data_IF_616873339292
#
_entry.id   IF_616873339292
#
_cell.length_a   1.000
_cell.length_b   1.000
_cell.length_c   1.000
_cell.angle_alpha   90.00
_cell.angle_beta   90.00
_cell.angle_gamma   90.00
#
_symmetry.space_group_name_H-M   'P 1'
#
loop_
_entity.id
_entity.type
_entity.pdbx_description
1 polymer ?
#
# COMPACT_ATOMS: atom_id res chain seq x y z
N UNK A 1 8.05 -10.87 -10.67
CA UNK A 1 6.41 -11.23 -10.05
C UNK A 1 6.40 -10.54 -8.90
N UNK A 2 6.99 -10.98 -7.49
CA UNK A 2 6.76 -10.63 -6.45
C UNK A 2 7.52 -8.83 -6.39
N UNK A 3 8.43 -8.48 -7.22
CA UNK A 3 9.04 -7.23 -7.17
C UNK A 3 7.92 -6.15 -7.53
N UNK A 4 7.61 -6.79 -8.71
CA UNK A 4 6.58 -5.63 -9.55
C UNK A 4 5.28 -5.49 -8.74
N UNK A 5 4.80 -5.91 -7.59
CA UNK A 5 3.85 -5.75 -7.30
C UNK A 5 4.67 -4.82 -5.41
N UNK A 6 5.43 -5.66 -5.04
CA UNK A 6 5.95 -5.44 -3.71
C UNK A 6 6.84 -4.44 -3.72
N UNK A 7 8.06 -3.70 -5.06
CA UNK A 7 8.45 -2.35 -5.18
C UNK A 7 7.51 -1.33 -4.92
N UNK A 8 6.75 -1.75 -5.10
CA UNK A 8 5.63 -0.10 -5.68
C UNK A 8 5.84 0.29 -4.16
N UNK A 9 6.33 2.06 -3.81
CA UNK A 9 6.19 2.46 -2.57
C UNK A 9 4.74 2.21 -2.14
N UNK A 10 3.90 2.40 -2.53
CA UNK A 10 2.15 2.55 -2.41
C UNK A 10 2.02 1.06 -1.45
N UNK A 11 2.57 -0.29 -1.57
CA UNK A 11 2.36 -1.50 -1.54
C UNK A 11 2.61 -1.46 0.07
N UNK A 12 1.66 -2.04 0.40
CA UNK A 12 2.27 -2.56 1.59
C UNK A 12 2.43 -4.21 1.93
N UNK A 13 3.25 -4.56 2.84
CA UNK A 13 3.67 -5.74 2.49
C UNK A 13 3.45 -6.65 3.82
N UNK A 14 2.78 -7.84 3.68
CA UNK A 14 2.43 -8.91 4.77
C UNK A 14 3.39 -10.08 4.92
N UNK A 15 3.79 -10.59 5.50
CA UNK A 15 5.04 -11.02 5.81
C UNK A 15 4.77 -12.22 6.79
N UNK A 16 4.39 -13.62 6.32
CA UNK A 16 3.71 -14.96 6.81
C UNK A 16 5.04 -15.39 7.30
N UNK A 17 4.85 -15.59 8.62
CA UNK A 17 5.94 -16.29 9.38
C UNK A 17 5.21 -17.67 10.32
N UNK A 18 5.84 -18.70 9.66
CA UNK A 18 4.56 -19.90 10.57
C UNK A 18 5.79 -19.91 12.32
N UNK A 19 5.10 -20.21 13.27
CA UNK A 19 5.33 -19.99 14.67
C UNK A 19 6.59 -20.97 14.73
N UNK A 20 6.69 -22.05 14.12
CA UNK A 20 7.67 -23.04 13.95
C UNK A 20 9.02 -22.37 13.93
N UNK A 21 8.67 -21.43 13.35
CA UNK A 21 9.69 -20.92 12.39
C UNK A 21 10.33 -19.22 13.14
N UNK A 22 9.83 -19.32 14.23
CA UNK A 22 9.94 -17.43 14.85
C UNK A 22 11.39 -17.66 15.44
N UNK A 23 12.01 -18.72 16.10
CA UNK A 23 13.44 -18.15 16.40
C UNK A 23 14.56 -18.31 15.16
N UNK A 24 13.67 -18.73 14.01
CA UNK A 24 15.17 -17.92 12.89
C UNK A 24 14.32 -17.30 11.71
N UNK A 25 13.44 -16.42 12.15
CA UNK A 25 12.91 -15.02 11.50
C UNK A 25 13.51 -14.40 10.82
N UNK A 26 14.87 -14.01 11.21
CA UNK A 26 16.13 -13.19 10.74
C UNK A 26 16.44 -13.59 9.57
N UNK A 27 16.49 -15.08 9.57
CA UNK A 27 17.09 -15.59 7.95
C UNK A 27 16.11 -15.91 7.12
N UNK A 28 14.87 -16.05 7.96
CA UNK A 28 13.61 -15.82 6.51
C UNK A 28 13.68 -15.55 4.97
N UNK A 29 13.14 -16.30 4.61
CA UNK A 29 13.64 -15.26 2.88
C UNK A 29 12.65 -14.55 2.86
N UNK A 30 10.88 -14.92 3.38
CA UNK A 30 10.41 -13.72 3.80
C UNK A 30 10.59 -12.04 3.90
N UNK A 31 11.88 -12.16 5.04
CA UNK A 31 11.91 -10.84 6.07
C UNK A 31 12.99 -10.34 4.74
N UNK A 32 14.00 -11.37 4.26
CA UNK A 32 15.09 -10.98 3.66
C UNK A 32 14.66 -9.94 1.98
N UNK A 33 13.78 -10.26 1.96
CA UNK A 33 13.07 -9.61 0.85
C UNK A 33 12.33 -8.70 0.83
N UNK A 34 11.69 -8.75 2.13
CA UNK A 34 10.97 -7.72 2.61
C UNK A 34 11.96 -6.43 2.78
N UNK A 35 13.06 -6.96 3.66
CA UNK A 35 14.28 -5.97 4.24
C UNK A 35 14.84 -5.09 2.59
N UNK A 36 14.56 -6.12 1.64
CA UNK A 36 15.77 -5.65 0.22
C UNK A 36 14.37 -4.65 -0.13
N UNK A 37 13.11 -4.18 -0.11
CA UNK A 37 12.03 -3.16 -0.62
C UNK A 37 12.00 -2.34 0.24
N UNK A 38 11.83 -2.69 1.78
CA UNK A 38 11.34 -1.61 2.94
C UNK A 38 12.25 -2.31 4.23
N UNK A 39 13.69 -1.53 3.47
CA UNK A 39 14.94 -1.46 4.74
C UNK A 39 14.21 -1.25 6.24
N UNK A 40 13.45 -0.46 6.55
CA UNK A 40 13.03 0.40 7.93
C UNK A 40 11.74 -0.42 8.51
N UNK A 41 11.09 -1.15 7.94
CA UNK A 41 10.13 -1.73 7.77
C UNK A 41 8.69 -0.99 7.92
N UNK A 42 8.32 0.80 7.37
CA UNK A 42 7.77 1.24 7.88
C UNK A 42 5.93 0.78 6.93
N UNK A 43 6.46 -0.07 6.13
CA UNK A 43 5.24 -0.21 5.59
C UNK A 43 5.15 -1.84 5.41
N UNK A 44 5.70 -2.65 6.38
CA UNK A 44 5.87 -4.38 6.45
C UNK A 44 4.93 -4.59 8.03
N UNK A 45 4.16 -5.20 7.85
CA UNK A 45 3.26 -6.11 9.05
C UNK A 45 3.59 -7.56 8.59
N UNK A 46 4.21 -7.91 10.22
CA UNK A 46 4.70 -9.26 10.18
C UNK A 46 3.29 -10.08 10.70
N UNK A 47 2.89 -11.46 10.11
CA UNK A 47 2.26 -12.48 10.71
C UNK A 47 2.89 -13.59 11.27
N UNK A 48 2.99 -13.49 12.29
CA UNK A 48 3.13 -15.03 13.00
C UNK A 48 1.90 -16.16 12.95
N UNK A 49 1.64 -16.87 11.90
CA UNK A 49 0.97 -18.10 12.10
C UNK A 49 1.12 -19.22 13.07
N UNK A 50 0.11 -19.87 12.37
CA UNK A 50 -0.27 -21.70 12.91
C UNK A 50 0.34 -21.42 14.42
N UNK A 51 -0.27 -20.10 15.26
CA UNK A 51 0.59 -20.26 16.96
C UNK A 51 0.22 -22.13 17.47
N UNK A 52 -1.15 -22.22 17.52
CA UNK A 52 -1.24 -23.50 17.89
C UNK A 52 -0.84 -24.79 17.38
N UNK A 53 0.46 -24.38 16.40
CA UNK A 53 1.21 -25.42 16.35
C UNK A 53 2.39 -25.94 17.14
N UNK A 54 2.50 -24.84 17.50
CA UNK A 54 3.72 -24.49 18.81
C UNK A 54 3.11 -24.49 19.96
N UNK A 55 1.88 -24.58 20.34
CA UNK A 55 1.10 -24.85 21.82
C UNK A 55 2.13 -26.45 22.49
N UNK A 56 2.45 -25.94 23.22
CA UNK A 56 3.43 -26.72 24.47
C UNK A 56 4.97 -26.63 24.22
N UNK A 57 5.44 -26.18 22.77
CA UNK A 57 6.92 -25.44 22.44
C UNK A 57 7.62 -24.36 23.35
N UNK A 58 7.53 -24.39 25.01
CA UNK A 58 7.89 -23.29 25.43
C UNK A 58 9.13 -22.61 24.69
N UNK A 59 9.90 -23.24 24.22
CA UNK A 59 11.13 -22.24 22.88
C UNK A 59 10.68 -21.40 22.15
N UNK A 60 9.78 -22.28 21.80
CA UNK A 60 8.76 -21.69 20.57
C UNK A 60 7.62 -20.50 20.53
N UNK A 61 6.82 -20.59 21.65
CA UNK A 61 6.21 -19.03 22.31
C UNK A 61 6.80 -18.17 22.81
N UNK A 62 8.24 -18.42 23.14
CA UNK A 62 9.18 -17.61 24.12
C UNK A 62 9.49 -16.72 23.13
N UNK A 63 9.99 -17.40 21.65
CA UNK A 63 10.43 -16.60 20.71
C UNK A 63 9.56 -15.79 19.72
N UNK A 64 8.01 -15.92 19.80
CA UNK A 64 6.97 -15.78 19.06
C UNK A 64 6.44 -14.57 20.04
N UNK A 65 6.11 -14.90 21.59
CA UNK A 65 6.00 -13.17 22.78
C UNK A 65 7.24 -12.03 22.54
N UNK A 66 8.58 -12.11 22.36
CA UNK A 66 9.32 -11.93 21.82
C UNK A 66 8.95 -10.84 20.64
N UNK A 67 8.62 -11.62 19.74
CA UNK A 67 8.68 -10.84 18.27
C UNK A 67 7.40 -9.59 18.68
N UNK A 68 6.07 -10.06 19.49
CA UNK A 68 5.07 -9.57 19.45
C UNK A 68 5.29 -8.28 20.22
N UNK A 69 6.20 -8.67 21.07
CA UNK A 69 6.64 -7.55 22.21
C UNK A 69 7.84 -6.58 21.64
N UNK A 70 8.17 -6.49 19.69
CA UNK A 70 9.51 -5.56 19.71
C UNK A 70 10.90 -6.01 20.30
N UNK A 71 10.90 -7.43 20.65
CA UNK A 71 11.91 -7.90 21.86
C UNK A 71 12.96 -8.73 20.75
N UNK A 72 12.39 -8.99 19.45
CA UNK A 72 12.65 -10.21 18.85
C UNK A 72 14.50 -9.52 18.42
N UNK A 73 15.21 -10.27 17.47
CA UNK A 73 16.51 -10.37 16.67
C UNK A 73 16.78 -8.45 16.54
N UNK A 74 17.73 -8.22 16.86
CA UNK A 74 18.11 -7.03 16.38
C UNK A 74 18.57 -5.86 15.49
N UNK A 75 18.51 -7.30 14.43
CA UNK A 75 18.67 -6.81 12.74
C UNK A 75 17.69 -7.17 11.97
N UNK A 76 16.51 -7.35 12.78
CA UNK A 76 14.68 -7.47 11.82
C UNK A 76 14.80 -5.47 12.05
N UNK A 77 13.82 -5.14 10.97
CA UNK A 77 13.41 -4.08 10.63
C UNK A 77 12.72 -3.79 11.77
N UNK A 78 11.96 -2.46 12.26
CA UNK A 78 10.88 -2.08 12.94
C UNK A 78 9.43 -2.63 12.34
N UNK A 79 9.32 -4.03 12.49
CA UNK A 79 8.29 -4.41 11.89
C UNK A 79 6.93 -5.02 12.90
N UNK A 80 5.61 -4.31 12.78
CA UNK A 80 4.39 -4.73 13.71
C UNK A 80 4.18 -5.91 13.53
N UNK A 81 4.08 -6.77 14.58
CA UNK A 81 3.65 -8.25 14.77
C UNK A 81 2.49 -8.58 15.52
N UNK A 82 1.45 -9.30 14.13
CA UNK A 82 0.55 -10.21 14.69
C UNK A 82 0.31 -11.74 14.69
N UNK A 83 -0.04 -12.12 15.65
CA UNK A 83 -0.36 -13.58 15.87
C UNK A 83 -1.85 -14.15 15.38
N UNK A 84 -1.78 -15.33 14.47
CA UNK A 84 -2.88 -15.95 14.43
C UNK A 84 -2.90 -17.24 14.51
N UNK A 85 -4.17 -17.80 15.05
CA UNK A 85 -4.21 -19.15 14.22
C UNK A 85 -3.99 -20.37 13.53
N UNK A 86 -3.69 -21.54 12.53
CA UNK A 86 -3.18 -21.65 12.12
C UNK A 86 -4.71 -22.68 11.33
N UNK A 87 -5.36 -23.80 12.86
CA UNK A 87 -6.64 -23.96 12.05
C UNK A 87 -7.79 -23.12 11.76
N UNK A 88 -7.98 -22.40 10.51
CA UNK A 88 -8.90 -22.10 9.71
C UNK A 88 -10.30 -22.86 9.72
N UNK A 89 -9.88 -23.86 10.18
CA UNK A 89 -11.21 -25.15 9.91
C UNK A 89 -11.96 -25.44 10.14
N UNK A 90 -12.14 -25.79 11.61
CA UNK A 90 -12.82 -25.98 12.21
C UNK A 90 -14.04 -24.89 12.41
N UNK A 91 -13.77 -23.40 11.78
CA UNK A 91 -14.37 -22.27 11.78
C UNK A 91 -15.34 -22.20 10.62
N UNK A 92 -14.37 -22.99 9.31
CA UNK A 92 -14.89 -23.00 7.81
C UNK A 92 -16.27 -24.33 8.26
N UNK A 93 -15.84 -25.07 9.16
CA UNK A 93 -16.84 -26.41 9.25
C UNK A 93 -18.10 -26.04 9.96
N UNK A 94 -18.12 -24.97 10.71
CA UNK A 94 -19.66 -24.36 11.32
C UNK A 94 -19.90 -23.82 10.35
N UNK A 95 -19.96 -23.10 9.17
CA UNK A 95 -20.59 -22.64 8.11
C UNK A 95 -21.03 -23.56 7.01
N UNK A 96 -20.58 -24.56 7.14
CA UNK A 96 -21.19 -25.95 6.09
C UNK A 96 -22.93 -25.90 6.49
N UNK A 97 -23.57 -25.88 7.53
CA UNK A 97 -24.51 -26.61 8.21
C UNK A 97 -25.50 -25.21 8.42
N UNK A 98 -25.62 -23.74 8.73
CA UNK A 98 -26.66 -23.05 8.83
C UNK A 98 -26.38 -21.55 8.08
N UNK A 99 -27.13 -21.80 7.13
CA UNK A 99 -27.54 -20.33 6.42
C UNK A 99 -28.26 -19.25 7.80
N UNK A 100 -27.37 -18.34 8.01
CA UNK A 100 -27.92 -17.47 8.66
C UNK A 100 -27.43 -17.23 9.98
N UNK A 101 -25.91 -16.85 10.19
CA UNK A 101 -25.42 -15.23 11.43
C UNK A 101 -24.52 -15.07 10.99
N UNK A 102 -24.75 -13.66 10.34
CA UNK A 102 -23.92 -12.75 10.91
C UNK A 102 -22.74 -12.61 12.19
N UNK A 103 -22.78 -13.34 12.95
CA UNK A 103 -23.02 -13.56 14.15
C UNK A 103 -21.61 -14.64 14.28
N UNK A 104 -21.86 -15.58 13.65
CA UNK A 104 -20.90 -16.52 13.21
C UNK A 104 -19.41 -16.27 12.97
N UNK A 105 -19.31 -15.34 12.19
CA UNK A 105 -17.57 -15.06 11.90
C UNK A 105 -16.99 -14.10 12.94
N UNK A 106 -17.70 -13.29 13.74
CA UNK A 106 -17.11 -12.43 14.22
C UNK A 106 -17.14 -13.37 16.04
N UNK A 107 -17.75 -14.08 16.44
CA UNK A 107 -17.77 -15.45 17.24
C UNK A 107 -16.70 -16.15 16.86
N UNK A 108 -15.97 -16.50 15.82
CA UNK A 108 -15.33 -16.79 15.73
C UNK A 108 -13.83 -16.41 15.93
N UNK A 109 -13.77 -15.30 15.70
CA UNK A 109 -12.55 -14.30 15.68
C UNK A 109 -12.26 -14.10 17.02
N UNK A 110 -13.28 -13.67 17.98
CA UNK A 110 -13.33 -13.98 19.31
C UNK A 110 -12.77 -15.37 19.77
N UNK A 111 -13.22 -16.33 19.23
CA UNK A 111 -12.65 -17.52 19.84
C UNK A 111 -11.26 -17.39 19.93
N UNK A 112 -10.62 -16.89 18.31
CA UNK A 112 -9.56 -17.26 18.05
C UNK A 112 -8.65 -16.51 19.00
N UNK A 113 -9.14 -15.24 19.35
CA UNK A 113 -8.53 -14.04 20.06
C UNK A 113 -8.32 -14.93 21.67
N UNK A 114 -9.17 -15.81 22.52
CA UNK A 114 -9.14 -16.16 23.52
C UNK A 114 -8.46 -17.33 23.39
N UNK A 115 -8.32 -18.39 22.41
CA UNK A 115 -7.34 -19.55 21.84
C UNK A 115 -5.89 -18.65 22.36
N UNK A 116 -5.53 -17.72 21.42
CA UNK A 116 -4.20 -16.96 21.28
C UNK A 116 -3.89 -16.15 22.74
N UNK A 117 -5.29 -15.87 23.41
CA UNK A 117 -4.76 -15.40 24.99
C UNK A 117 -4.45 -16.62 25.70
N UNK A 118 -4.67 -17.89 25.80
CA UNK A 118 -4.58 -18.85 26.12
C UNK A 118 -3.20 -19.68 26.13
N UNK A 119 -2.65 -19.56 24.92
CA UNK A 119 -1.27 -19.83 24.74
C UNK A 119 -0.16 -19.05 24.46
N UNK A 120 -0.68 -17.56 24.33
CA UNK A 120 0.42 -16.38 24.40
C UNK A 120 0.16 -15.56 25.53
N UNK A 121 0.37 -15.91 27.01
CA UNK A 121 -0.32 -15.36 28.19
C UNK A 121 0.54 -14.07 28.22
N UNK A 122 1.88 -13.72 27.90
CA UNK A 122 2.67 -12.69 28.09
C UNK A 122 2.47 -11.50 26.94
N UNK A 123 1.57 -11.81 26.22
CA UNK A 123 1.84 -10.93 24.48
C UNK A 123 0.55 -9.98 24.78
N UNK A 124 0.90 -8.78 24.34
CA UNK A 124 0.06 -7.80 24.15
C UNK A 124 -1.25 -8.04 23.25
N UNK A 125 -2.49 -8.04 23.58
CA UNK A 125 -3.60 -8.74 23.53
C UNK A 125 -4.36 -7.92 22.25
N UNK A 126 -3.54 -6.06 21.92
CA UNK A 126 -3.67 -5.49 20.70
C UNK A 126 -3.26 -6.33 19.45
N UNK A 127 -2.64 -7.26 19.59
CA UNK A 127 -1.39 -7.68 18.20
C UNK A 127 -2.04 -9.51 18.52
N UNK A 128 -3.11 -10.27 19.12
CA UNK A 128 -4.11 -11.14 18.73
C UNK A 128 -4.75 -11.29 17.68
N UNK A 129 -4.86 -12.18 16.81
CA UNK A 129 -5.75 -12.84 16.40
C UNK A 129 -6.29 -11.87 14.85
N UNK A 130 -7.55 -12.27 14.33
CA UNK A 130 -8.23 -11.42 12.95
C UNK A 130 -8.12 -10.05 13.51
N UNK A 131 -8.46 -9.80 14.30
CA UNK A 131 -9.32 -8.52 15.24
C UNK A 131 -8.18 -7.32 14.97
N UNK A 132 -6.89 -7.78 15.44
CA UNK A 132 -5.70 -6.98 15.38
C UNK A 132 -5.33 -6.77 14.34
N UNK A 133 -5.34 -7.72 13.35
CA UNK A 133 -4.96 -7.66 12.13
C UNK A 133 -5.39 -6.53 11.36
N UNK A 134 -6.79 -7.03 11.13
CA UNK A 134 -7.43 -5.59 10.82
C UNK A 134 -7.13 -4.68 11.10
N UNK A 135 -6.91 -4.05 12.09
CA UNK A 135 -6.74 -2.64 12.96
C UNK A 135 -5.11 -2.53 12.55
N UNK A 136 -4.27 -2.86 12.54
CA UNK A 136 -2.85 -3.61 12.08
C UNK A 136 -2.72 -2.94 10.28
N UNK A 137 -3.76 -3.62 9.64
CA UNK A 137 -3.56 -3.17 8.07
C UNK A 137 -3.95 -1.68 8.06
N UNK A 138 -5.65 -1.53 8.37
CA UNK A 138 -6.18 -0.33 8.50
C UNK A 138 -5.01 0.56 8.85
N UNK A 139 -4.86 0.53 10.20
CA UNK A 139 -3.38 1.71 10.43
C UNK A 139 -2.50 1.71 9.52
N UNK A 140 -1.65 1.09 9.08
CA UNK A 140 -0.61 0.73 7.96
C UNK A 140 -1.44 1.67 6.61
N UNK A 141 -2.68 1.33 6.34
CA UNK A 141 -3.34 1.85 5.25
C UNK A 141 -3.20 3.38 5.22
N UNK A 142 -4.01 3.72 6.58
CA UNK A 142 -4.13 5.19 7.12
C UNK A 142 -2.83 6.25 7.00
N UNK A 143 -1.87 5.44 7.58
CA UNK A 143 -0.71 5.87 7.52
C UNK A 143 0.31 6.07 5.74
N UNK A 144 0.54 5.18 5.00
CA UNK A 144 0.82 5.50 3.80
C UNK A 144 -0.33 6.07 3.16
N UNK A 145 -1.34 6.37 3.03
CA UNK A 145 -2.04 7.16 2.81
C UNK A 145 -2.18 8.76 2.85
N UNK A 146 -1.77 9.19 4.44
CA UNK A 146 -1.14 10.41 4.62
C UNK A 146 0.41 10.70 3.75
N UNK A 147 1.02 10.04 3.67
CA UNK A 147 2.49 10.25 3.09
C UNK A 147 2.46 10.11 0.98
N UNK A 148 1.21 9.50 1.18
CA UNK A 148 1.18 9.09 -0.83
C UNK A 148 0.41 10.61 -1.12
N UNK A 149 -0.60 11.01 -0.46
CA UNK A 149 -1.79 11.82 -1.00
C UNK A 149 -1.22 13.10 -1.41
N UNK A 150 -0.21 13.77 -0.51
CA UNK A 150 0.27 15.00 -1.36
C UNK A 150 1.19 14.88 -2.43
N UNK A 151 2.06 13.65 -2.50
CA UNK A 151 2.75 13.65 -3.52
C UNK A 151 2.16 13.13 -5.00
N UNK A 152 1.08 12.69 -4.81
CA UNK A 152 -0.23 12.16 -5.76
C UNK A 152 -0.90 13.61 -6.08
N UNK A 153 -0.89 14.73 -5.41
CA UNK A 153 -1.77 15.84 -5.59
C UNK A 153 -0.69 16.72 -6.43
N UNK A 154 0.71 16.97 -5.43
CA UNK A 154 1.57 17.48 -6.58
C UNK A 154 1.85 17.20 -8.13
N UNK A 155 1.90 16.03 -7.85
CA UNK A 155 2.37 15.02 -9.26
C UNK A 155 1.06 15.47 -10.41
N UNK A 156 -0.36 15.16 -9.94
CA UNK A 156 -1.68 15.61 -10.77
C UNK A 156 -1.38 16.99 -11.09
N UNK A 157 -1.21 18.09 -10.60
CA UNK A 157 -0.95 19.70 -10.74
C UNK A 157 -0.15 19.82 -11.52
N UNK A 158 1.33 19.09 -11.25
CA UNK A 158 2.38 19.46 -12.33
C UNK A 158 1.82 18.51 -14.17
N UNK A 159 1.27 17.14 -13.85
CA UNK A 159 1.06 16.62 -15.28
C UNK A 159 -0.39 17.65 -15.59
N UNK A 160 -1.26 18.10 -15.33
CA UNK A 160 -2.11 19.18 -15.60
C UNK A 160 -1.67 20.65 -16.16
N UNK A 161 -0.88 21.19 -15.58
CA UNK A 161 0.03 21.99 -16.24
C UNK A 161 0.54 21.89 -17.63
N UNK A 162 1.16 20.82 -17.50
CA UNK A 162 2.17 19.87 -18.60
C UNK A 162 0.95 20.05 -19.78
N UNK A 163 -0.07 19.58 -19.57
CA UNK A 163 -0.91 18.97 -20.67
C UNK A 163 -1.92 19.87 -21.17
N UNK A 164 -2.26 21.54 -20.28
CA UNK A 164 -2.32 22.78 -20.60
C UNK A 164 -1.22 23.70 -21.58
N UNK A 165 -0.47 23.45 -20.92
CA UNK A 165 0.77 24.08 -22.14
C UNK A 165 0.86 23.23 -23.47
N UNK A 166 1.18 22.16 -23.64
CA UNK A 166 0.63 21.38 -24.76
C UNK A 166 -0.50 21.43 -25.70
N UNK A 167 -1.45 21.39 -24.78
CA UNK A 167 -2.72 22.13 -25.55
C UNK A 167 -2.59 23.45 -26.49
N UNK A 168 -2.27 24.85 -25.55
CA UNK A 168 -2.07 25.83 -25.34
C UNK A 168 -0.76 26.05 -27.11
N UNK A 169 0.19 24.88 -27.09
CA UNK A 169 0.95 24.56 -28.01
C UNK A 169 0.01 24.15 -29.65
N UNK A 170 -1.01 23.47 -29.05
CA UNK A 170 -1.67 23.11 -30.49
C UNK A 170 -2.55 23.82 -30.99
N UNK A 171 -2.94 25.02 -30.14
CA UNK A 171 -4.09 25.54 -30.46
C UNK A 171 -5.17 25.55 -29.99
N UNK A 172 -6.29 26.58 -30.77
CA UNK A 172 -7.46 26.16 -30.41
C UNK A 172 -8.32 25.15 -31.09
N UNK A 173 -9.53 24.66 -31.13
CA UNK A 173 -10.13 23.62 -31.10
C UNK A 173 -10.51 24.28 -32.83
N UNK A 174 -10.70 23.34 -33.73
CA UNK A 174 -10.93 23.79 -35.10
C UNK A 174 -12.46 23.87 -35.01
N UNK A 175 -12.58 24.70 -35.53
CA UNK A 175 -14.34 25.51 -35.94
C UNK A 175 -14.77 24.73 -37.08
N UNK A 176 -15.93 23.57 -37.19
CA UNK A 176 -16.48 22.86 -38.14
C UNK A 176 -17.50 23.45 -39.63
N UNK A 177 -17.80 24.50 -38.62
CA UNK A 177 -18.78 25.60 -39.66
C UNK A 177 -17.79 26.26 -40.87
N UNK A 178 -18.47 26.21 -41.85
CA UNK A 178 -17.70 26.85 -42.99
C UNK A 178 -17.82 28.39 -42.64
N UNK A 179 -18.31 29.59 -41.87
CA UNK A 179 -18.16 30.51 -41.43
C UNK A 179 -17.03 30.74 -40.14
N UNK A 180 -17.02 29.68 -39.22
CA UNK A 180 -16.09 29.80 -38.10
C UNK A 180 -14.88 29.05 -39.04
N UNK A 181 -14.83 28.76 -39.70
CA UNK A 181 -13.09 28.15 -40.97
C UNK A 181 -12.92 29.84 -41.05
N UNK A 182 -13.89 30.57 -41.97
CA UNK A 182 -14.08 31.59 -42.58
C UNK A 182 -13.23 32.61 -41.38
N UNK A 183 -13.68 32.75 -40.04
CA UNK A 183 -13.55 33.83 -39.55
C UNK A 183 -11.66 32.97 -38.59
N UNK A 184 -11.28 32.05 -38.76
CA UNK A 184 -10.42 31.46 -38.34
C UNK A 184 -8.95 32.12 -39.12
N UNK A 185 -9.32 31.78 -40.26
CA UNK A 185 -8.44 32.27 -41.21
C UNK A 185 -8.00 33.41 -41.50
N UNK A 186 -9.45 34.72 -41.03
CA UNK A 186 -9.11 35.81 -41.18
C UNK A 186 -8.43 36.53 -40.36
N UNK A 187 -8.23 35.63 -39.05
CA UNK A 187 -7.83 36.41 -37.40
C UNK A 187 -6.41 35.21 -37.96
N UNK A 188 -5.80 34.58 -38.89
CA UNK A 188 -4.35 34.14 -39.05
C UNK A 188 -4.17 34.95 -39.52
N UNK A 189 -4.34 35.32 -40.71
CA UNK A 189 -4.19 36.28 -41.97
C UNK A 189 -3.50 37.70 -41.20
N UNK A 190 -4.58 38.03 -40.13
CA UNK A 190 -4.35 39.65 -39.37
C UNK A 190 -3.23 39.23 -38.25
N UNK A 191 -2.91 38.09 -37.98
CA UNK A 191 -1.80 38.04 -36.74
C UNK A 191 -0.55 37.99 -37.68
N UNK A 192 -0.51 37.16 -38.95
CA UNK A 192 0.57 36.79 -39.59
C UNK A 192 1.27 38.36 -40.45
N UNK A 193 0.55 39.42 -40.48
CA UNK A 193 0.57 40.59 -40.95
C UNK A 193 1.24 41.45 -39.61
N UNK A 194 0.77 41.41 -38.87
CA UNK A 194 1.42 42.14 -37.70
C UNK A 194 2.74 41.24 -37.25
N UNK A 195 2.33 40.42 -37.29
CA UNK A 195 4.19 40.01 -37.13
C UNK A 195 5.06 39.90 -38.22
N UNK A 196 4.46 39.88 -39.34
CA UNK A 196 5.45 40.21 -40.21
C UNK A 196 6.08 41.72 -40.28
N UNK A 197 5.21 42.55 -40.31
CA UNK A 197 5.34 43.79 -39.88
C UNK A 197 6.59 44.51 -38.66
N UNK A 198 5.92 43.94 -37.41
CA UNK A 198 6.83 43.88 -36.49
C UNK A 198 7.97 43.38 -36.11
N UNK A 199 8.28 42.16 -37.46
CA UNK A 199 9.67 41.74 -37.66
C UNK A 199 10.74 43.08 -38.83
N UNK A 200 9.92 43.45 -39.93
CA UNK A 200 11.01 44.55 -40.63
C UNK A 200 11.04 45.71 -39.72
N UNK A 201 9.80 46.49 -38.71
CA UNK A 201 10.33 47.08 -37.95
C UNK A 201 11.08 47.18 -36.78
N UNK A 202 11.66 46.22 -36.45
CA UNK A 202 12.29 45.87 -35.08
C UNK A 202 13.76 45.81 -35.66
N UNK A 203 13.65 45.23 -36.78
CA UNK A 203 15.13 45.29 -37.50
C UNK A 203 16.02 44.02 -37.08
N UNK A 204 15.55 42.85 -36.89
CA UNK A 204 16.12 41.33 -36.49
C UNK A 204 16.11 41.13 -38.10
N UNK A 205 17.49 42.05 -39.12
CA UNK A 205 17.30 41.35 -40.15
C UNK A 205 18.61 40.48 -39.60
N UNK A 206 18.79 39.22 -39.33
CA UNK A 206 19.59 37.53 -39.16
C UNK A 206 20.44 38.16 -40.07
N UNK A 207 21.80 38.26 -39.36
CA UNK A 207 23.53 37.81 -39.59
C UNK A 207 23.68 36.91 -38.82
#
# INVERSE_FOLDING_TARGET
MINDYAGHNDAILLVVIPAVQAAEVASSRAIRLAKDIDSDGSRTIGILSKIDQAEGDAKTIACVQALLSNKGPKNLPDIEWVALVGQSVAIASAQSGSVGSENSLETAWQAEAETLKSILTGAPHSKLGRVSLVSAIAKQIRKRMKVRLPNLLTGLQGKSQMVQAELARLGESMVQSPEGTRAVALELCREFEDKFLAHITSGEVGG
#
